data_IF_920180532331
#
_entry.id   IF_920180532331
#
_cell.length_a   1.000
_cell.length_b   1.000
_cell.length_c   1.000
_cell.angle_alpha   90.00
_cell.angle_beta   90.00
_cell.angle_gamma   90.00
#
_symmetry.space_group_name_H-M   'P 1'
#
loop_
_entity.id
_entity.type
_entity.pdbx_description
1 polymer ?
#
# COMPACT_ATOMS: atom_id res chain seq x y z
N UNK A 1 11.34 33.55 57.18
CA UNK A 1 10.37 32.77 56.42
C UNK A 1 11.35 32.26 55.20
N UNK A 2 11.67 30.34 55.49
CA UNK A 2 12.07 30.06 54.28
C UNK A 2 10.70 29.79 53.70
N UNK A 3 11.17 29.61 52.11
CA UNK A 3 10.30 29.18 51.28
C UNK A 3 10.95 27.38 50.72
N UNK A 4 10.25 26.82 50.96
CA UNK A 4 10.49 25.21 50.64
C UNK A 4 9.73 24.96 48.97
N UNK A 5 10.48 24.72 48.11
CA UNK A 5 10.16 24.52 46.91
C UNK A 5 10.22 22.60 46.90
N UNK A 6 8.28 22.37 46.97
CA UNK A 6 8.03 21.37 46.60
C UNK A 6 8.53 20.44 44.87
N UNK A 7 9.51 20.33 44.96
CA UNK A 7 9.81 19.64 43.41
C UNK A 7 9.12 18.39 43.47
N UNK A 8 7.62 18.54 42.48
CA UNK A 8 7.12 17.07 42.22
C UNK A 8 7.55 16.54 40.80
N UNK A 9 8.34 15.37 41.04
CA UNK A 9 8.62 14.70 39.84
C UNK A 9 7.73 14.73 38.81
N UNK A 10 7.86 15.10 37.47
CA UNK A 10 6.76 14.96 36.48
C UNK A 10 7.75 13.59 35.85
N UNK A 11 7.03 12.61 36.19
CA UNK A 11 6.91 10.87 35.64
C UNK A 11 6.46 11.47 34.01
N UNK A 12 7.36 11.50 33.15
CA UNK A 12 6.95 11.21 32.02
C UNK A 12 6.83 9.49 31.44
N UNK A 13 5.33 9.66 31.53
CA UNK A 13 5.34 8.53 30.81
C UNK A 13 5.67 8.45 29.28
N UNK A 14 7.00 7.95 29.04
CA UNK A 14 7.48 6.63 27.48
C UNK A 14 6.42 6.29 27.16
N UNK A 15 5.04 6.45 26.91
CA UNK A 15 4.47 5.42 26.04
C UNK A 15 5.01 4.98 24.63
N UNK A 16 5.66 3.52 24.66
CA UNK A 16 6.86 2.92 23.89
C UNK A 16 6.69 3.00 22.63
N UNK A 17 7.27 3.78 21.80
CA UNK A 17 6.94 3.58 20.15
C UNK A 17 7.18 1.60 19.56
N UNK A 18 7.46 1.26 20.91
CA UNK A 18 7.80 -0.26 20.43
C UNK A 18 6.76 -1.02 20.09
N UNK A 19 5.55 -0.37 20.56
CA UNK A 19 4.34 -1.53 20.05
C UNK A 19 4.05 -1.63 18.64
N UNK A 20 4.26 -1.04 17.99
CA UNK A 20 4.03 -1.12 15.91
C UNK A 20 5.32 -1.45 15.75
N UNK A 21 6.42 -1.29 16.00
CA UNK A 21 7.68 -1.89 15.32
C UNK A 21 7.26 -3.24 15.68
N UNK A 22 6.85 -4.31 16.71
CA UNK A 22 6.13 -5.45 16.33
C UNK A 22 5.27 -6.13 15.04
N UNK A 23 4.62 -5.10 15.20
CA UNK A 23 3.40 -5.69 14.08
C UNK A 23 3.50 -5.32 12.54
N UNK A 24 4.49 -4.67 12.28
CA UNK A 24 5.52 -4.50 10.63
C UNK A 24 6.78 -6.07 10.87
N UNK A 25 7.04 -6.05 12.14
CA UNK A 25 8.61 -7.61 11.89
C UNK A 25 7.29 -8.66 11.85
N UNK A 26 6.30 -8.74 12.06
CA UNK A 26 4.95 -9.61 11.93
C UNK A 26 4.41 -10.07 10.61
N UNK A 27 4.34 -9.20 9.94
CA UNK A 27 4.41 -9.45 8.31
C UNK A 27 5.44 -9.93 7.93
N UNK A 28 5.67 -11.12 7.71
CA UNK A 28 6.30 -11.96 6.48
C UNK A 28 6.69 -11.32 5.22
N UNK A 29 7.53 -10.33 4.92
CA UNK A 29 7.98 -9.54 3.79
C UNK A 29 7.61 -10.56 2.63
N UNK A 30 6.15 -10.32 1.92
CA UNK A 30 6.38 -10.93 0.48
C UNK A 30 7.26 -10.15 -0.77
N UNK A 31 7.21 -10.60 -1.77
CA UNK A 31 7.99 -9.90 -2.83
C UNK A 31 6.90 -10.09 -4.20
N UNK A 32 6.42 -8.96 -4.35
CA UNK A 32 5.73 -9.17 -6.03
C UNK A 32 5.91 -10.09 -6.63
N UNK A 33 6.95 -9.82 -7.04
CA UNK A 33 7.72 -10.82 -8.23
C UNK A 33 7.74 -11.90 -7.66
N UNK A 34 7.91 -12.13 -6.96
CA UNK A 34 7.32 -13.85 -6.57
C UNK A 34 6.11 -13.68 -6.50
N UNK A 35 5.48 -13.43 -6.00
CA UNK A 35 3.86 -13.19 -5.82
C UNK A 35 3.15 -13.10 -7.57
N UNK A 36 3.67 -12.24 -7.99
CA UNK A 36 3.38 -12.39 -9.77
C UNK A 36 3.67 -14.14 -10.10
N UNK A 37 4.75 -14.87 -9.70
CA UNK A 37 5.22 -16.31 -10.05
C UNK A 37 4.32 -17.18 -9.59
N UNK A 38 3.74 -16.65 -8.43
CA UNK A 38 2.79 -17.72 -7.50
C UNK A 38 1.41 -17.64 -8.32
N UNK A 39 0.70 -16.21 -8.91
CA UNK A 39 -0.61 -16.07 -9.48
C UNK A 39 -0.33 -17.01 -10.74
N UNK A 40 0.63 -16.85 -11.38
CA UNK A 40 0.53 -17.71 -12.67
C UNK A 40 0.56 -19.12 -12.60
N UNK A 41 1.64 -19.68 -10.97
CA UNK A 41 1.33 -20.92 -10.88
C UNK A 41 0.24 -21.72 -10.47
N UNK A 42 -0.37 -20.91 -9.60
CA UNK A 42 -1.38 -21.47 -9.04
C UNK A 42 -2.94 -21.26 -9.45
N UNK A 43 -2.73 -20.91 -11.00
CA UNK A 43 -3.74 -20.94 -12.03
C UNK A 43 -5.01 -19.27 -11.56
N UNK A 44 -3.97 -18.41 -10.52
CA UNK A 44 -5.05 -17.60 -10.46
C UNK A 44 -5.69 -16.52 -12.22
N UNK A 45 -4.55 -16.21 -12.89
CA UNK A 45 -4.34 -15.64 -14.70
C UNK A 45 -5.76 -16.70 -15.29
N UNK A 46 -6.13 -18.03 -14.67
CA UNK A 46 -7.31 -18.68 -15.66
C UNK A 46 -8.27 -17.80 -15.25
N UNK A 47 -8.58 -16.76 -14.54
CA UNK A 47 -9.99 -16.48 -14.42
C UNK A 47 -9.77 -14.76 -13.96
N UNK A 48 -8.45 -14.76 -12.86
CA UNK A 48 -8.21 -13.16 -12.73
C UNK A 48 -7.23 -12.58 -13.53
N UNK A 49 -7.73 -10.96 -14.34
CA UNK A 49 -7.11 -10.49 -15.49
C UNK A 49 -6.26 -9.17 -14.68
N UNK A 50 -4.62 -8.79 -14.93
CA UNK A 50 -4.42 -7.50 -14.33
C UNK A 50 -3.84 -6.75 -15.69
N UNK A 51 -4.95 -5.74 -15.48
CA UNK A 51 -3.99 -4.33 -16.18
C UNK A 51 -5.19 -4.56 -17.69
N UNK A 52 -5.79 -5.64 -18.28
CA UNK A 52 -6.50 -6.07 -19.03
C UNK A 52 -8.23 -6.05 -18.91
N UNK A 53 -8.44 -5.16 -19.95
CA UNK A 53 -10.06 -5.31 -19.88
C UNK A 53 -10.59 -6.58 -20.74
N UNK A 54 -11.27 -7.56 -20.58
CA UNK A 54 -11.82 -8.46 -21.31
C UNK A 54 -13.27 -9.14 -20.61
N UNK A 55 -14.08 -8.36 -21.74
CA UNK A 55 -15.32 -8.84 -21.41
C UNK A 55 -15.55 -10.70 -21.27
N UNK A 56 -14.39 -11.29 -21.47
CA UNK A 56 -14.52 -12.69 -21.32
C UNK A 56 -13.54 -13.31 -19.91
N UNK A 57 -13.55 -12.51 -19.11
CA UNK A 57 -13.39 -12.83 -17.95
C UNK A 57 -13.85 -13.46 -16.92
N UNK A 58 -13.52 -14.58 -16.26
CA UNK A 58 -14.57 -15.18 -15.12
C UNK A 58 -14.44 -14.30 -13.77
N UNK A 59 -13.13 -13.93 -13.59
CA UNK A 59 -13.38 -13.27 -12.45
C UNK A 59 -13.18 -11.81 -12.87
N UNK A 60 -12.90 -10.87 -11.69
CA UNK A 60 -12.72 -8.87 -11.92
C UNK A 60 -11.08 -9.26 -11.94
N UNK A 61 -10.60 -7.55 -13.15
CA UNK A 61 -9.73 -7.75 -12.82
C UNK A 61 -9.15 -7.08 -11.54
N UNK A 62 -8.27 -7.30 -10.76
CA UNK A 62 -7.56 -7.52 -9.82
C UNK A 62 -6.77 -6.07 -9.61
N UNK A 63 -6.60 -5.44 -10.86
CA UNK A 63 -6.30 -4.01 -10.74
C UNK A 63 -7.27 -2.86 -10.21
N UNK A 64 -8.47 -3.36 -10.50
CA UNK A 64 -9.40 -2.33 -10.12
C UNK A 64 -9.91 -2.69 -8.62
N UNK A 65 -10.00 -4.09 -8.31
CA UNK A 65 -10.21 -4.49 -6.83
C UNK A 65 -8.84 -4.21 -5.85
N UNK A 66 -8.27 -4.00 -6.13
CA UNK A 66 -7.01 -3.94 -4.94
C UNK A 66 -6.31 -2.39 -4.66
N UNK A 67 -7.20 -1.36 -5.44
CA UNK A 67 -6.81 0.04 -5.28
C UNK A 67 -7.54 0.83 -3.78
N UNK A 68 -8.23 0.00 -3.50
CA UNK A 68 -9.04 0.33 -2.16
C UNK A 68 -9.15 -0.38 -0.65
N UNK A 69 -8.21 -1.67 -0.87
CA UNK A 69 -8.32 -2.91 0.13
C UNK A 69 -7.07 -2.41 1.22
N UNK A 70 -7.56 -2.72 2.27
CA UNK A 70 -6.17 -3.00 3.15
C UNK A 70 -5.88 -4.10 3.12
N UNK A 71 -4.96 -4.74 4.29
CA UNK A 71 -4.83 -6.02 4.18
C UNK A 71 -5.96 -7.58 5.03
N UNK A 72 -6.63 -6.83 6.11
CA UNK A 72 -7.66 -7.48 6.50
C UNK A 72 -9.12 -7.16 5.39
N UNK A 73 -9.06 -6.18 4.68
CA UNK A 73 -10.42 -5.94 3.56
C UNK A 73 -9.68 -7.22 2.15
N UNK A 74 -8.74 -7.12 2.06
CA UNK A 74 -7.94 -8.35 0.76
C UNK A 74 -8.50 -9.76 1.29
N UNK A 75 -7.91 -10.00 2.88
CA UNK A 75 -8.32 -11.17 3.09
C UNK A 75 -9.80 -11.31 4.27
N UNK A 76 -10.35 -10.75 4.31
CA UNK A 76 -11.80 -10.66 4.00
C UNK A 76 -12.72 -11.04 2.82
N UNK A 77 -12.36 -10.15 1.72
CA UNK A 77 -12.44 -10.40 0.32
C UNK A 77 -12.23 -12.06 -0.33
N UNK A 78 -11.18 -12.51 0.11
CA UNK A 78 -10.77 -13.41 -0.55
C UNK A 78 -11.94 -14.42 0.16
N UNK A 79 -12.06 -14.50 1.75
CA UNK A 79 -12.58 -15.65 2.78
C UNK A 79 -14.38 -15.64 2.01
N UNK A 80 -15.00 -14.44 1.43
CA UNK A 80 -16.22 -14.08 1.12
C UNK A 80 -15.94 -14.96 -0.22
N UNK A 81 -15.33 -14.51 -1.21
CA UNK A 81 -15.13 -15.61 -2.51
C UNK A 81 -14.87 -16.67 -2.65
N UNK A 82 -14.31 -17.09 -1.55
CA UNK A 82 -13.42 -18.43 -1.89
C UNK A 82 -14.32 -19.46 -2.29
N UNK A 83 -15.36 -19.67 -1.41
CA UNK A 83 -16.47 -20.94 -2.48
C UNK A 83 -16.72 -20.56 -3.66
N UNK A 84 -16.68 -19.53 -4.36
CA UNK A 84 -17.04 -19.37 -5.54
C UNK A 84 -15.83 -19.84 -6.35
N UNK A 85 -14.73 -19.24 -5.91
CA UNK A 85 -13.66 -19.73 -6.55
C UNK A 85 -13.46 -21.28 -6.58
N UNK A 86 -13.56 -21.66 -5.56
CA UNK A 86 -13.11 -23.39 -5.63
C UNK A 86 -14.36 -24.42 -6.25
N UNK A 87 -15.77 -23.65 -6.58
CA UNK A 87 -16.70 -24.05 -7.04
C UNK A 87 -16.33 -24.01 -9.00
N UNK A 88 -15.92 -22.54 -9.34
CA UNK A 88 -15.27 -22.55 -10.59
C UNK A 88 -13.91 -23.32 -10.65
N UNK A 89 -13.07 -23.41 -9.57
CA UNK A 89 -11.80 -24.10 -10.18
C UNK A 89 -12.12 -25.77 -10.56
N UNK A 90 -13.27 -26.04 -9.92
CA UNK A 90 -13.72 -27.32 -9.64
C UNK A 90 -14.46 -27.71 -11.51
N UNK A 91 -15.39 -27.16 -11.63
CA UNK A 91 -15.70 -26.72 -12.98
C UNK A 91 -15.44 -26.46 -14.14
N UNK A 92 -13.84 -25.85 -13.88
CA UNK A 92 -12.75 -25.76 -14.68
C UNK A 92 -11.48 -27.02 -14.94
N UNK A 93 -11.84 -28.30 -14.07
CA UNK A 93 -11.03 -29.22 -13.91
C UNK A 93 -8.95 -28.90 -13.76
N UNK A 94 -9.57 -27.53 -12.91
CA UNK A 94 -8.37 -26.40 -12.49
C UNK A 94 -7.52 -27.75 -10.98
N UNK A 95 -6.51 -28.15 -11.02
CA UNK A 95 -6.20 -28.40 -10.10
C UNK A 95 -5.71 -27.32 -8.74
N UNK A 96 -6.81 -27.81 -7.92
CA UNK A 96 -6.14 -26.73 -6.23
C UNK A 96 -5.00 -27.37 -6.06
N UNK A 97 -3.95 -26.05 -5.70
CA UNK A 97 -2.74 -26.48 -5.05
C UNK A 97 -2.22 -25.82 -4.01
N UNK A 98 -1.77 -26.34 -3.16
CA UNK A 98 -1.71 -25.30 -1.65
C UNK A 98 -0.99 -24.35 -1.75
N UNK A 99 -1.09 -23.52 -0.99
CA UNK A 99 0.02 -22.40 -0.81
C UNK A 99 0.65 -22.24 0.59
N UNK A 100 2.22 -22.33 0.52
CA UNK A 100 2.44 -22.11 1.79
C UNK A 100 2.74 -20.66 2.41
N UNK A 101 3.03 -20.17 3.47
CA UNK A 101 2.81 -18.35 4.25
C UNK A 101 3.56 -17.84 3.27
N UNK A 102 5.02 -18.63 2.78
CA UNK A 102 5.99 -17.19 1.81
C UNK A 102 4.83 -16.54 0.60
N UNK A 103 4.89 -18.15 0.09
CA UNK A 103 3.36 -17.67 -0.98
C UNK A 103 2.25 -17.41 -0.84
N UNK A 104 1.42 -17.30 -0.04
CA UNK A 104 0.74 -16.25 0.53
C UNK A 104 0.93 -14.64 0.42
N UNK A 105 2.29 -14.55 1.53
CA UNK A 105 2.72 -13.29 1.36
C UNK A 105 2.78 -12.90 0.41
N UNK A 106 4.00 -13.16 -0.37
CA UNK A 106 4.37 -12.85 -1.50
C UNK A 106 3.45 -12.63 -2.66
N UNK A 107 1.76 -13.47 -2.65
CA UNK A 107 1.11 -13.12 -3.45
C UNK A 107 0.03 -11.92 -2.90
N UNK A 108 -0.09 -11.58 -1.44
CA UNK A 108 -0.31 -10.60 -0.80
C UNK A 108 0.31 -9.13 -1.28
N UNK A 109 1.69 -9.26 -1.60
CA UNK A 109 2.29 -8.49 -1.37
C UNK A 109 1.99 -8.05 -3.25
N UNK A 110 2.44 -9.14 -3.86
CA UNK A 110 1.92 -8.60 -5.74
C UNK A 110 0.21 -8.11 -5.69
N UNK A 111 -0.35 -8.45 -5.10
CA UNK A 111 -2.00 -7.61 -5.18
C UNK A 111 -1.93 -6.65 -4.74
N UNK A 112 -1.13 -5.65 -3.70
CA UNK A 112 -0.48 -5.00 -2.81
C UNK A 112 -0.23 -3.90 -4.21
N UNK A 113 1.00 -4.62 -5.02
CA UNK A 113 1.44 -3.83 -5.91
C UNK A 113 1.27 -3.39 -7.03
N UNK A 114 -0.29 -4.29 -7.47
CA UNK A 114 -1.43 -3.72 -8.35
C UNK A 114 -1.84 -2.16 -8.22
N UNK A 115 -1.99 -1.93 -6.69
CA UNK A 115 -2.09 -0.52 -6.51
C UNK A 115 -1.33 0.70 -7.36
N UNK A 116 0.10 0.37 -7.45
CA UNK A 116 0.67 1.15 -7.69
C UNK A 116 0.47 1.41 -9.60
N UNK A 117 -0.43 0.82 -10.02
CA UNK A 117 -0.95 0.57 -11.19
C UNK A 117 -2.08 1.60 -11.36
N UNK A 118 -2.44 2.91 -11.66
CA UNK A 118 -2.96 3.36 -12.42
C UNK A 118 -3.80 3.44 -13.37
N UNK A 119 -5.39 3.58 -13.31
CA UNK A 119 -5.60 3.86 -14.55
C UNK A 119 -5.01 4.48 -15.73
N UNK A 120 -4.79 4.48 -16.69
CA UNK A 120 -4.46 4.91 -17.72
C UNK A 120 -4.23 6.40 -17.19
N UNK A 121 -3.81 7.78 -17.44
CA UNK A 121 -4.12 9.32 -17.46
C UNK A 121 -4.82 9.50 -18.92
N UNK A 122 -5.43 10.31 -19.12
CA UNK A 122 -5.87 10.91 -20.29
C UNK A 122 -5.01 12.19 -20.74
N UNK A 123 -4.52 11.67 -21.92
CA UNK A 123 -3.56 12.76 -22.34
C UNK A 123 -3.93 14.12 -22.68
N UNK A 124 -5.17 14.00 -23.19
CA UNK A 124 -5.44 15.41 -23.75
C UNK A 124 -5.62 16.24 -22.14
N UNK A 125 -6.60 15.35 -21.55
CA UNK A 125 -6.44 16.67 -20.16
C UNK A 125 -4.92 16.83 -19.87
N UNK A 126 -4.06 15.76 -19.78
CA UNK A 126 -2.46 15.98 -19.43
C UNK A 126 -2.45 17.96 -20.11
N UNK A 127 -2.15 17.24 -21.12
CA UNK A 127 -2.06 18.60 -21.94
C UNK A 127 -2.90 19.94 -21.85
N UNK A 128 -3.82 20.15 -21.34
CA UNK A 128 -4.46 21.45 -20.98
C UNK A 128 -4.05 21.59 -19.66
N UNK A 129 -3.62 20.36 -18.81
CA UNK A 129 -3.27 20.93 -17.26
C UNK A 129 -1.86 21.27 -17.48
N UNK A 130 -0.71 20.97 -18.44
CA UNK A 130 0.34 21.19 -18.67
C UNK A 130 0.25 22.99 -18.90
N UNK A 131 -1.19 23.37 -19.91
CA UNK A 131 -1.13 24.99 -20.36
C UNK A 131 -1.82 25.90 -19.78
N UNK A 132 -2.49 25.28 -18.81
CA UNK A 132 -3.36 25.96 -17.75
C UNK A 132 -2.72 25.89 -16.03
N UNK A 133 -1.51 25.30 -15.88
CA UNK A 133 -0.63 25.22 -14.87
C UNK A 133 0.71 26.13 -15.42
N UNK A 134 0.90 26.78 -16.55
CA UNK A 134 1.79 27.56 -17.02
C UNK A 134 3.57 27.09 -17.55
N UNK A 135 3.57 25.82 -17.14
CA UNK A 135 4.43 25.10 -17.29
C UNK A 135 5.42 25.22 -18.60
N UNK A 136 4.81 25.65 -19.37
CA UNK A 136 5.11 26.29 -21.00
C UNK A 136 5.85 27.32 -21.16
N UNK A 137 5.49 28.25 -19.94
CA UNK A 137 6.34 29.49 -19.74
C UNK A 137 7.87 29.45 -19.32
N UNK A 138 7.98 28.47 -19.25
CA UNK A 138 10.12 28.18 -18.99
C UNK A 138 10.30 26.70 -19.22
N UNK A 139 9.66 25.57 -19.61
CA UNK A 139 9.81 24.44 -20.19
C UNK A 139 9.33 24.37 -21.72
N UNK A 140 10.10 24.03 -23.09
CA UNK A 140 9.62 23.29 -23.91
C UNK A 140 8.87 22.18 -24.33
N UNK A 141 8.21 21.91 -25.32
CA UNK A 141 7.35 20.59 -25.44
C UNK A 141 7.68 19.97 -27.32
N UNK A 142 8.89 19.32 -27.16
CA UNK A 142 9.16 18.94 -28.14
C UNK A 142 9.59 20.39 -29.17
N UNK A 143 10.42 20.85 -28.47
CA UNK A 143 11.07 22.51 -28.80
C UNK A 143 10.09 23.58 -29.03
N UNK A 144 9.01 23.51 -28.65
CA UNK A 144 8.24 24.70 -28.29
C UNK A 144 7.36 24.98 -27.36
N UNK A 145 7.72 26.43 -27.40
CA UNK A 145 7.20 26.89 -26.02
C UNK A 145 8.69 27.35 -25.47
N UNK A 146 8.65 27.65 -23.64
CA UNK A 146 10.26 28.00 -23.11
C UNK A 146 11.42 27.65 -23.33
N UNK A 147 12.17 28.55 -23.24
CA UNK A 147 13.72 27.97 -23.48
C UNK A 147 14.64 28.37 -21.84
N UNK A 148 13.79 28.16 -21.08
CA UNK A 148 14.77 28.63 -20.08
C UNK A 148 14.88 27.53 -19.50
N UNK A 149 14.09 26.68 -19.45
CA UNK A 149 14.21 25.21 -18.39
C UNK A 149 14.17 24.03 -19.45
N UNK A 150 14.55 22.85 -19.72
CA UNK A 150 14.62 21.53 -19.85
C UNK A 150 13.42 21.23 -20.55
N UNK A 151 13.30 20.66 -21.84
CA UNK A 151 12.13 20.13 -22.67
C UNK A 151 11.59 19.15 -21.91
N UNK A 152 10.28 19.24 -21.84
CA UNK A 152 9.30 18.20 -20.95
C UNK A 152 9.61 16.79 -22.05
N UNK A 153 9.45 16.80 -23.33
CA UNK A 153 9.52 15.98 -24.09
C UNK A 153 10.57 15.06 -23.45
N UNK A 154 11.74 15.07 -23.37
CA UNK A 154 13.06 14.59 -23.01
C UNK A 154 12.44 13.52 -21.98
N UNK A 155 11.57 13.83 -21.10
CA UNK A 155 10.94 12.73 -20.16
C UNK A 155 10.30 12.06 -20.44
N UNK A 156 9.42 12.11 -21.39
CA UNK A 156 8.65 10.54 -22.16
C UNK A 156 9.08 9.17 -21.54
N UNK A 157 10.78 9.04 -21.59
CA UNK A 157 11.76 7.41 -21.38
C UNK A 157 11.38 7.45 -19.74
N UNK A 158 10.75 8.49 -18.87
CA UNK A 158 10.61 8.39 -17.66
C UNK A 158 8.65 7.74 -17.82
N UNK A 159 8.62 6.45 -18.09
CA UNK A 159 6.94 6.46 -18.45
C UNK A 159 6.83 5.65 -16.66
N UNK A 160 7.06 5.52 -15.59
CA UNK A 160 6.66 4.95 -14.50
C UNK A 160 6.56 6.40 -13.63
N UNK A 161 5.53 6.65 -12.66
CA UNK A 161 5.13 7.40 -11.31
C UNK A 161 6.51 7.63 -10.50
N UNK A 162 6.97 6.73 -10.36
CA UNK A 162 8.11 6.60 -9.41
C UNK A 162 9.52 7.50 -9.70
N UNK A 163 9.66 7.55 -11.32
CA UNK A 163 10.63 8.04 -12.00
C UNK A 163 10.32 9.80 -11.87
N UNK A 164 9.25 9.68 -12.17
CA UNK A 164 8.49 11.08 -12.11
C UNK A 164 8.90 11.66 -10.34
N UNK A 165 8.29 11.22 -9.87
CA UNK A 165 8.63 11.46 -8.58
C UNK A 165 9.75 11.96 -7.90
N UNK A 166 10.67 11.07 -8.43
CA UNK A 166 12.04 11.38 -8.16
C UNK A 166 12.60 12.30 -8.93
N UNK A 167 12.73 12.62 -10.34
CA UNK A 167 13.18 13.81 -11.18
C UNK A 167 12.06 15.16 -10.36
N UNK A 168 10.81 14.84 -10.24
CA UNK A 168 10.18 16.51 -9.76
C UNK A 168 10.83 16.63 -8.33
N UNK A 169 10.94 15.52 -7.39
CA UNK A 169 11.79 15.91 -5.93
C UNK A 169 13.27 16.46 -6.15
N UNK A 170 14.19 16.04 -7.03
CA UNK A 170 15.22 16.54 -7.54
C UNK A 170 15.48 18.37 -8.09
N UNK A 171 14.37 18.46 -9.02
CA UNK A 171 14.35 19.39 -9.55
C UNK A 171 13.55 20.35 -8.97
N UNK A 172 12.27 20.38 -7.95
CA UNK A 172 11.91 21.08 -7.49
C UNK A 172 12.57 22.32 -6.66
N UNK A 173 14.06 22.09 -5.68
CA UNK A 173 14.01 23.49 -5.55
C UNK A 173 15.30 24.49 -6.62
N UNK A 174 15.77 23.79 -7.72
CA UNK A 174 16.02 24.97 -8.70
C UNK A 174 14.65 25.51 -9.30
N UNK A 175 13.74 24.65 -9.48
CA UNK A 175 12.58 25.78 -10.24
C UNK A 175 11.48 26.49 -9.12
N UNK A 176 11.54 25.94 -8.08
CA UNK A 176 10.99 27.19 -7.08
C UNK A 176 11.77 28.35 -6.95
N UNK A 177 13.51 28.50 -6.70
CA UNK A 177 14.31 29.36 -7.15
C UNK A 177 14.03 30.30 -8.12
N UNK A 178 13.64 29.85 -9.34
CA UNK A 178 13.51 30.28 -10.92
C UNK A 178 11.69 30.67 -10.90
N UNK A 179 10.88 30.43 -10.28
CA UNK A 179 9.84 31.10 -10.16
C UNK A 179 9.82 32.13 -9.38
N UNK A 180 10.11 31.65 -8.02
CA UNK A 180 10.47 33.22 -7.24
C UNK A 180 11.30 34.33 -7.61
N UNK A 181 11.88 34.18 -8.61
CA UNK A 181 12.51 35.07 -9.48
C UNK A 181 11.79 35.87 -10.29
N UNK A 182 11.10 34.80 -11.09
CA UNK A 182 10.14 35.70 -11.62
C UNK A 182 8.63 36.00 -11.44
N UNK A 183 8.62 35.92 -10.39
CA UNK A 183 7.04 35.81 -10.04
C UNK A 183 5.89 35.02 -10.05
N UNK A 184 6.50 33.80 -10.24
CA UNK A 184 5.45 33.11 -10.55
C UNK A 184 5.01 31.82 -9.77
N UNK A 185 3.76 32.00 -9.55
CA UNK A 185 3.48 31.05 -8.21
C UNK A 185 3.30 29.64 -8.80
N UNK A 186 3.82 28.91 -7.74
CA UNK A 186 4.06 27.64 -7.61
C UNK A 186 2.45 27.05 -8.13
N UNK A 187 2.86 25.89 -9.07
CA UNK A 187 1.71 25.03 -9.36
C UNK A 187 1.35 24.07 -8.42
N UNK A 188 -0.24 23.80 -8.27
CA UNK A 188 -0.41 22.37 -7.37
C UNK A 188 -1.58 21.76 -8.47
N UNK A 189 -1.49 20.44 -7.90
CA UNK A 189 -1.96 19.10 -8.82
C UNK A 189 -2.92 18.31 -7.56
N UNK A 190 -4.39 18.09 -8.01
CA UNK A 190 -5.35 18.29 -7.46
C UNK A 190 -5.64 16.37 -8.49
N UNK A 191 -6.60 15.58 -7.28
CA UNK A 191 -6.63 14.64 -8.09
C UNK A 191 -5.88 13.93 -8.99
N UNK A 192 -5.88 13.64 -10.37
CA UNK A 192 -5.06 12.97 -11.07
C UNK A 192 -4.67 13.63 -12.20
N UNK A 193 -4.70 14.87 -12.20
CA UNK A 193 -3.82 15.82 -12.83
C UNK A 193 -2.11 14.94 -13.12
N UNK A 194 -1.66 15.03 -12.33
CA UNK A 194 -0.36 14.32 -12.33
C UNK A 194 -0.68 13.30 -13.13
N UNK A 195 -1.05 12.50 -13.44
CA UNK A 195 -1.16 11.23 -13.92
C UNK A 195 -1.40 11.81 -15.36
N UNK A 196 -2.27 12.45 -15.59
CA UNK A 196 -2.95 12.72 -17.02
C UNK A 196 -1.39 13.61 -17.40
N UNK A 197 -0.85 14.38 -17.22
CA UNK A 197 0.26 15.14 -17.59
C UNK A 197 1.36 13.97 -17.76
N UNK A 198 1.49 12.62 -16.84
CA UNK A 198 2.82 11.74 -17.55
C UNK A 198 2.12 10.93 -18.45
N UNK A 199 0.82 10.87 -18.84
CA UNK A 199 0.40 10.32 -20.13
C UNK A 199 0.59 10.82 -21.78
N UNK A 200 0.28 12.42 -20.86
CA UNK A 200 0.54 13.07 -22.03
C UNK A 200 1.87 13.68 -22.21
N UNK A 201 2.88 13.54 -21.62
CA UNK A 201 4.54 13.48 -22.03
C UNK A 201 4.83 11.97 -22.63
N UNK A 202 4.64 11.49 -22.10
CA UNK A 202 4.67 9.39 -22.99
C UNK A 202 4.41 9.94 -24.24
N UNK A 203 3.28 10.73 -25.05
CA UNK A 203 3.04 10.92 -26.13
C UNK A 203 3.78 11.54 -27.09
N UNK A 204 4.62 12.21 -26.15
CA UNK A 204 5.44 13.55 -27.03
C UNK A 204 7.18 12.78 -27.44
N UNK A 205 7.43 11.44 -27.07
CA UNK A 205 9.04 11.02 -26.95
C UNK A 205 8.69 9.51 -27.54
N UNK A 206 9.61 8.34 -27.94
CA UNK A 206 9.60 7.64 -28.52
C UNK A 206 8.90 6.53 -27.34
N UNK A 207 8.00 5.56 -27.81
CA UNK A 207 7.26 4.45 -26.85
C UNK A 207 8.61 3.61 -26.48
N UNK A 208 8.90 3.91 -24.79
CA UNK A 208 9.64 3.35 -24.35
C UNK A 208 8.73 2.00 -24.00
N UNK A 209 9.47 0.90 -23.88
CA UNK A 209 9.12 -0.35 -23.41
C UNK A 209 8.61 -0.17 -21.99
N UNK A 210 7.54 -1.19 -21.46
CA UNK A 210 7.13 -0.42 -20.64
C UNK A 210 7.68 -1.02 -19.21
N UNK A 211 8.97 0.17 -18.21
CA UNK A 211 9.56 -0.48 -17.37
C UNK A 211 8.51 -0.82 -16.37
N UNK A 212 8.89 -2.55 -16.12
CA UNK A 212 7.59 -2.16 -14.69
C UNK A 212 8.68 -2.11 -13.49
N UNK A 213 7.26 -1.35 -12.61
CA UNK A 213 8.00 -0.89 -11.73
C UNK A 213 8.55 -1.60 -11.00
N UNK A 214 10.06 -1.34 -10.60
CA UNK A 214 10.80 -2.41 -9.44
C UNK A 214 10.04 -2.30 -8.32
N UNK A 215 9.48 -3.17 -7.79
CA UNK A 215 8.96 -3.25 -6.00
C UNK A 215 9.92 -3.46 -4.81
N UNK A 216 10.04 -2.03 -4.24
CA UNK A 216 10.60 -1.31 -3.48
C UNK A 216 10.58 -2.53 -2.45
N UNK A 217 11.98 -2.37 -1.34
CA UNK A 217 11.99 -3.12 -0.17
C UNK A 217 11.65 -2.33 1.11
N UNK A 218 10.23 -3.00 1.43
CA UNK A 218 9.92 -2.27 2.93
C UNK A 218 10.60 -2.17 4.03
N UNK A 219 11.31 -2.78 4.66
CA UNK A 219 12.19 -2.82 5.91
C UNK A 219 13.29 -1.45 5.44
N UNK A 220 14.12 -1.93 4.04
CA UNK A 220 15.34 -0.67 3.63
C UNK A 220 14.03 0.70 3.75
N UNK A 221 12.93 0.57 3.26
CA UNK A 221 12.19 2.06 3.18
C UNK A 221 12.08 2.64 4.39
N UNK A 222 12.17 1.72 5.68
CA UNK A 222 11.72 2.36 6.96
C UNK A 222 13.11 3.18 7.37
N UNK A 223 14.58 2.33 7.12
CA UNK A 223 15.81 2.26 7.46
C UNK A 223 15.76 3.87 6.20
N UNK A 224 15.95 4.09 5.15
CA UNK A 224 15.93 5.26 4.45
C UNK A 224 15.70 6.33 4.81
N UNK A 225 13.96 6.31 5.12
CA UNK A 225 13.00 7.15 6.32
C UNK A 225 14.01 8.28 6.95
N UNK A 226 14.64 7.16 8.17
CA UNK A 226 15.70 7.50 9.09
C UNK A 226 16.91 8.02 8.85
N UNK A 227 17.60 7.36 7.96
CA UNK A 227 18.45 8.05 7.04
C UNK A 227 18.80 9.19 6.44
N UNK A 228 17.74 9.50 5.22
CA UNK A 228 17.66 10.26 4.94
C UNK A 228 16.90 11.41 5.63
N UNK A 229 17.03 11.57 6.49
CA UNK A 229 16.29 12.83 7.63
C UNK A 229 14.51 13.42 7.48
N UNK A 230 13.93 11.92 6.67
CA UNK A 230 12.45 12.43 6.59
C UNK A 230 11.83 12.35 7.97
N UNK A 231 11.63 11.69 8.89
CA UNK A 231 11.07 11.33 9.90
C UNK A 231 11.49 12.79 10.84
N UNK A 232 12.32 13.30 10.93
CA UNK A 232 12.82 14.53 11.39
C UNK A 232 11.91 15.48 11.69
N UNK A 233 11.15 15.38 10.24
CA UNK A 233 9.83 16.05 10.36
C UNK A 233 8.29 15.55 9.88
N UNK A 234 8.49 13.92 9.51
CA UNK A 234 7.40 13.63 9.59
C UNK A 234 7.33 12.35 10.44
N UNK A 235 6.81 13.14 11.43
CA UNK A 235 6.72 12.30 13.01
C UNK A 235 5.54 12.47 13.50
N UNK A 236 5.03 11.78 14.52
CA UNK A 236 4.05 12.58 15.70
C UNK A 236 4.85 13.90 15.96
N UNK A 237 4.14 14.82 15.96
CA UNK A 237 4.15 16.11 16.59
C UNK A 237 5.30 16.99 16.16
N UNK A 238 5.69 16.36 14.82
CA UNK A 238 6.68 17.40 13.72
C UNK A 238 5.36 18.46 12.62
N UNK A 239 6.61 18.72 11.81
CA UNK A 239 5.57 20.18 11.39
C UNK A 239 5.25 19.46 9.82
N UNK A 240 5.73 17.96 9.36
CA UNK A 240 5.06 17.17 8.57
C UNK A 240 4.02 16.16 8.95
N UNK A 241 3.05 15.54 7.97
CA UNK A 241 2.52 14.70 8.42
C UNK A 241 3.29 13.43 9.03
N UNK A 242 2.84 12.51 10.10
CA UNK A 242 3.27 11.39 10.47
C UNK A 242 3.00 10.38 9.67
N UNK A 243 4.33 10.00 9.27
CA UNK A 243 4.29 8.79 7.82
C UNK A 243 3.94 7.22 8.72
N UNK A 244 3.86 7.03 10.23
CA UNK A 244 3.38 5.91 10.83
C UNK A 244 2.01 6.04 11.01
N UNK A 245 1.30 6.98 10.56
CA UNK A 245 -0.28 7.05 10.47
C UNK A 245 -0.60 6.43 8.80
N UNK A 246 -1.76 5.72 9.02
CA UNK A 246 -2.03 5.27 7.81
C UNK A 246 -3.00 6.32 6.88
N UNK A 247 -3.06 7.05 7.49
CA UNK A 247 -4.44 8.04 6.20
C UNK A 247 -3.63 8.98 5.89
N UNK A 248 -1.91 9.44 5.97
CA UNK A 248 -1.50 10.46 5.62
C UNK A 248 -0.44 9.94 4.08
N UNK A 249 -0.48 8.45 4.06
CA UNK A 249 0.28 7.86 2.32
C UNK A 249 -0.93 8.28 1.38
N UNK A 250 -0.95 9.00 0.17
CA UNK A 250 -2.09 8.77 -0.89
C UNK A 250 -2.42 7.44 -1.44
N UNK A 251 -3.51 6.95 -2.10
CA UNK A 251 -3.60 5.79 -2.76
C UNK A 251 -3.10 5.05 -3.24
N UNK A 252 -2.65 6.27 -4.38
CA UNK A 252 -1.51 6.05 -5.59
C UNK A 252 -0.21 6.85 -5.49
N UNK A 253 0.42 6.26 -6.71
CA UNK A 253 1.62 6.81 -6.42
C UNK A 253 1.82 7.91 -7.48
N UNK A 254 0.74 8.08 -7.78
CA UNK A 254 0.79 9.67 -8.69
C UNK A 254 0.03 11.01 -7.49
N UNK A 255 -1.00 10.03 -7.36
CA UNK A 255 -1.64 11.15 -6.16
C UNK A 255 -0.38 11.68 -4.71
N UNK A 256 0.73 10.06 -4.74
CA UNK A 256 1.96 10.70 -4.16
C UNK A 256 2.52 11.47 -4.69
N UNK A 257 3.06 11.38 -6.12
CA UNK A 257 3.77 12.49 -6.57
C UNK A 257 3.34 13.67 -6.46
N UNK A 258 1.75 14.40 -6.78
CA UNK A 258 1.15 15.00 -6.83
C UNK A 258 1.55 16.01 -5.53
N UNK A 259 0.75 15.17 -4.15
CA UNK A 259 0.95 15.39 -2.75
C UNK A 259 2.61 15.78 -2.57
N UNK A 260 3.62 15.21 -2.60
CA UNK A 260 4.76 16.13 -2.37
C UNK A 260 5.31 17.16 -3.62
N UNK A 261 4.75 17.32 -4.59
CA UNK A 261 5.09 18.42 -5.49
C UNK A 261 3.82 19.45 -4.74
N UNK A 262 2.81 19.44 -4.37
CA UNK A 262 2.16 20.69 -3.91
C UNK A 262 2.66 21.47 -2.65
N UNK A 263 3.36 20.45 -1.60
CA UNK A 263 4.44 20.95 -0.45
C UNK A 263 5.82 21.39 -0.31
N UNK A 264 6.41 20.66 -1.68
CA UNK A 264 7.98 20.70 -1.95
C UNK A 264 8.47 21.84 -1.65
N UNK A 265 7.62 23.66 -1.71
CA UNK A 265 8.39 24.53 -1.13
C UNK A 265 8.40 24.74 0.21
N UNK A 266 7.29 24.09 0.93
CA UNK A 266 7.66 24.07 2.38
C UNK A 266 8.68 22.80 2.75
N UNK A 267 8.41 21.95 2.42
CA UNK A 267 9.84 21.35 2.63
C UNK A 267 11.41 21.90 2.18
N UNK A 268 11.28 22.12 1.35
CA UNK A 268 12.37 22.82 1.23
C UNK A 268 13.10 24.50 1.67
N UNK A 269 11.52 25.00 1.91
CA UNK A 269 11.98 26.38 3.26
C UNK A 269 12.29 25.67 4.10
N UNK A 270 11.37 24.65 4.53
CA UNK A 270 11.95 24.01 6.25
C UNK A 270 13.20 23.50 6.61
N UNK A 271 14.24 22.98 5.66
CA UNK A 271 15.31 22.22 5.69
C UNK A 271 16.38 23.38 5.73
N UNK A 272 15.67 24.44 4.17
CA UNK A 272 16.81 25.67 4.55
C UNK A 272 17.29 26.24 5.64
N UNK A 273 15.90 26.61 6.36
CA UNK A 273 15.29 27.02 7.95
C UNK A 273 16.71 26.60 9.12
N UNK A 274 16.37 24.71 9.02
CA UNK A 274 17.41 23.94 9.37
C UNK A 274 18.81 24.12 9.21
N UNK A 275 18.86 24.08 8.27
CA UNK A 275 20.42 23.79 7.94
C UNK A 275 20.73 22.20 7.00
N UNK A 276 19.49 22.26 6.64
CA UNK A 276 19.46 20.70 5.93
C UNK A 276 19.66 20.89 4.67
N UNK A 277 20.60 19.87 3.91
CA UNK A 277 20.58 19.72 2.74
C UNK A 277 19.17 18.90 2.21
N UNK A 278 18.73 19.33 0.99
CA UNK A 278 18.02 18.03 0.18
C UNK A 278 18.37 16.58 0.31
N UNK A 279 17.85 15.58 0.55
CA UNK A 279 18.39 14.23 0.66
C UNK A 279 18.36 13.94 -1.05
N UNK A 280 19.24 13.48 -1.64
CA UNK A 280 19.42 12.79 -2.72
C UNK A 280 18.68 11.41 -2.96
N UNK A 281 17.62 10.93 -3.73
CA UNK A 281 16.94 9.82 -3.34
C UNK A 281 17.70 9.24 -5.11
N UNK A 282 17.73 8.04 -4.88
CA UNK A 282 18.20 6.98 -6.29
C UNK A 282 16.35 6.42 -6.39
N UNK A 283 16.27 5.86 -7.87
CA UNK A 283 15.02 5.08 -8.31
C UNK A 283 14.67 4.05 -6.96
N UNK A 284 15.98 3.49 -6.82
CA UNK A 284 15.73 2.41 -5.89
C UNK A 284 15.54 2.61 -4.62
N UNK A 285 16.16 3.79 -3.63
CA UNK A 285 15.75 4.39 -2.76
C UNK A 285 14.53 4.54 -2.03
N UNK A 286 14.07 5.78 -3.71
CA UNK A 286 12.60 6.11 -3.60
C UNK A 286 11.40 5.49 -3.70
N UNK A 287 11.85 4.17 -4.16
CA UNK A 287 10.85 2.74 -4.39
C UNK A 287 10.63 1.62 -3.12
N UNK A 288 11.71 1.83 -2.40
CA UNK A 288 11.95 1.52 -1.49
C UNK A 288 11.18 1.95 -0.11
N UNK A 289 11.23 3.64 0.12
CA UNK A 289 10.47 4.36 0.56
C UNK A 289 8.97 4.58 0.24
N UNK A 290 8.56 4.53 -0.94
CA UNK A 290 7.18 4.02 -1.41
C UNK A 290 6.63 3.14 -0.64
N UNK A 291 7.30 2.56 -1.05
CA UNK A 291 7.00 0.61 -0.36
C UNK A 291 6.63 0.79 0.69
N UNK A 292 7.30 1.12 1.70
CA UNK A 292 6.83 1.18 3.04
C UNK A 292 6.14 2.25 3.48
N UNK A 293 5.59 3.22 2.99
CA UNK A 293 4.83 4.35 3.34
C UNK A 293 3.26 3.82 3.07
N UNK A 294 3.34 2.88 1.52
CA UNK A 294 2.06 2.06 1.13
C UNK A 294 1.62 1.19 2.59
N UNK A 295 2.66 0.50 2.74
CA UNK A 295 2.42 -0.76 3.60
C UNK A 295 2.31 -0.12 5.24
N UNK A 296 2.58 0.45 5.51
CA UNK A 296 2.09 1.07 6.55
C UNK A 296 0.60 1.57 6.62
N UNK A 297 0.07 2.43 5.41
CA UNK A 297 -0.86 2.64 4.93
C UNK A 297 -1.76 1.22 5.37
N UNK A 298 -1.30 0.11 4.72
CA UNK A 298 -2.28 -1.11 3.96
C UNK A 298 -2.44 -1.86 5.15
N UNK A 299 -1.40 -1.95 6.46
CA UNK A 299 -1.25 -2.59 7.47
C UNK A 299 -1.70 -1.94 8.78
N UNK A 300 -2.41 -0.69 8.73
CA UNK A 300 -3.04 0.36 9.98
C UNK A 300 -4.41 0.17 10.61
N UNK A 301 -4.74 -0.49 9.79
CA UNK A 301 -6.00 -1.01 11.05
C UNK A 301 -5.47 -2.00 12.35
N UNK A 302 -6.37 -1.21 12.88
CA UNK A 302 -6.26 -1.58 14.42
C UNK A 302 -7.27 -2.66 14.97
N UNK A 303 -7.20 -4.21 15.25
CA UNK A 303 -8.68 -5.10 15.82
C UNK A 303 -8.83 -4.79 16.78
N UNK A 304 -9.76 -5.49 17.57
CA UNK A 304 -10.52 -5.33 18.73
C UNK A 304 -10.89 -6.73 19.33
N UNK A 305 -10.09 -7.01 20.38
CA UNK A 305 -10.22 -8.49 20.91
C UNK A 305 -11.62 -8.92 21.10
N UNK A 306 -12.53 -8.21 21.92
CA UNK A 306 -13.65 -8.55 22.82
C UNK A 306 -14.74 -8.45 21.41
N UNK A 307 -14.37 -7.80 20.51
CA UNK A 307 -15.30 -7.83 18.95
C UNK A 307 -15.21 -9.00 18.45
N UNK A 308 -13.47 -9.63 18.15
CA UNK A 308 -13.15 -10.40 17.84
C UNK A 308 -13.44 -12.01 18.41
N UNK A 309 -13.74 -12.14 20.07
CA UNK A 309 -14.85 -12.72 20.42
C UNK A 309 -15.81 -13.08 19.74
N UNK A 310 -16.70 -11.65 20.24
CA UNK A 310 -17.72 -11.94 19.58
C UNK A 310 -18.34 -12.62 18.08
N UNK A 311 -17.51 -11.72 16.95
CA UNK A 311 -17.09 -12.44 15.78
C UNK A 311 -16.90 -14.10 15.45
N UNK A 312 -16.12 -14.29 16.48
CA UNK A 312 -15.77 -16.33 16.03
C UNK A 312 -17.09 -17.00 16.74
N UNK A 313 -17.71 -16.40 17.58
CA UNK A 313 -18.79 -16.98 18.40
C UNK A 313 -20.03 -16.74 17.44
N UNK A 314 -20.23 -15.55 16.85
CA UNK A 314 -21.41 -15.07 16.08
C UNK A 314 -21.72 -15.77 14.60
N UNK A 315 -20.37 -16.16 14.14
CA UNK A 315 -20.09 -16.59 13.11
C UNK A 315 -20.28 -17.92 12.93
N UNK A 316 -19.87 -18.64 14.03
CA UNK A 316 -20.48 -20.23 14.37
C UNK A 316 -18.94 -20.66 14.48
N UNK A 317 -17.60 -20.36 14.12
CA UNK A 317 -16.66 -20.45 14.19
C UNK A 317 -16.20 -21.79 15.32
N UNK A 318 -16.94 -21.68 16.41
CA UNK A 318 -16.52 -22.15 17.92
C UNK A 318 -17.57 -23.58 17.44
N UNK A 319 -18.46 -23.59 16.15
CA UNK A 319 -19.13 -25.08 16.35
C UNK A 319 -18.11 -26.26 16.01
N UNK A 320 -16.90 -25.59 15.46
CA UNK A 320 -15.85 -27.08 14.80
C UNK A 320 -14.60 -26.62 15.41
N UNK A 321 -14.21 -24.86 15.93
CA UNK A 321 -12.72 -24.85 16.13
C UNK A 321 -12.79 -24.39 17.85
N UNK A 322 -11.58 -24.31 18.30
CA UNK A 322 -11.78 -23.87 19.92
C UNK A 322 -10.37 -22.80 19.98
N UNK A 323 -10.30 -21.99 21.06
CA UNK A 323 -9.24 -20.63 21.17
C UNK A 323 -8.78 -21.22 21.98
N UNK A 324 -8.81 -22.67 22.73
CA UNK A 324 -7.46 -23.06 23.39
C UNK A 324 -6.60 -23.92 22.81
N UNK A 325 -5.25 -24.07 23.73
CA UNK A 325 -4.19 -24.76 23.29
C UNK A 325 -4.66 -26.44 23.68
N UNK A 326 -5.50 -26.70 23.50
CA UNK A 326 -5.80 -28.01 23.62
C UNK A 326 -6.51 -28.79 22.50
N UNK A 327 -5.89 -29.25 21.60
CA UNK A 327 -6.11 -30.31 20.40
C UNK A 327 -6.62 -31.30 20.71
N UNK A 328 -7.58 -31.46 22.09
CA UNK A 328 -7.86 -32.99 22.43
C UNK A 328 -9.05 -33.49 22.04
N UNK A 329 -10.21 -32.43 21.34
CA UNK A 329 -11.21 -33.12 21.05
C UNK A 329 -11.27 -32.28 19.71
N UNK A 330 -11.23 -33.64 18.87
CA UNK A 330 -12.00 -32.78 17.74
C UNK A 330 -12.27 -31.65 16.85
N UNK A 331 -12.20 -30.63 17.87
CA UNK A 331 -11.91 -29.51 17.05
C UNK A 331 -10.68 -28.43 16.95
N UNK A 332 -9.73 -28.37 16.11
CA UNK A 332 -8.30 -27.69 15.83
C UNK A 332 -8.65 -26.39 16.23
N UNK A 333 -7.49 -26.23 17.52
CA UNK A 333 -7.44 -24.98 17.69
C UNK A 333 -6.95 -23.91 16.90
N UNK A 334 -7.49 -22.83 17.18
CA UNK A 334 -7.20 -21.66 15.60
C UNK A 334 -5.96 -20.96 16.27
N UNK A 335 -5.60 -20.80 17.58
CA UNK A 335 -4.60 -20.34 18.67
C UNK A 335 -2.90 -20.47 18.16
N UNK A 336 -2.43 -19.44 18.19
CA UNK A 336 -0.66 -19.50 18.16
C UNK A 336 -0.53 -19.18 16.72
N UNK A 337 0.41 -18.19 16.62
CA UNK A 337 0.94 -17.26 15.23
C UNK A 337 -0.46 -17.11 13.96
N UNK A 338 -1.31 -16.32 14.91
CA UNK A 338 -2.16 -15.97 13.22
C UNK A 338 -1.99 -14.61 13.04
N UNK A 339 -1.44 -14.71 11.43
CA UNK A 339 -1.54 -13.26 10.75
C UNK A 339 -2.40 -13.22 9.68
N UNK A 340 -2.51 -12.58 8.98
CA UNK A 340 -3.36 -12.10 7.62
C UNK A 340 -3.03 -13.18 7.36
N UNK A 341 -2.09 -13.09 6.25
CA UNK A 341 -1.31 -13.83 5.51
C UNK A 341 -1.66 -15.76 6.08
N UNK A 342 -1.50 -15.74 7.32
CA UNK A 342 -1.91 -17.47 8.07
C UNK A 342 -2.89 -17.57 7.84
N UNK A 343 -4.04 -16.42 8.10
CA UNK A 343 -5.12 -16.59 8.06
C UNK A 343 -5.75 -17.11 6.50
N UNK A 344 -5.89 -16.32 5.27
CA UNK A 344 -5.26 -16.89 3.97
C UNK A 344 -4.73 -17.95 3.47
N UNK A 345 -3.89 -18.34 4.27
CA UNK A 345 -3.04 -19.83 3.98
C UNK A 345 -4.19 -20.39 4.46
N UNK A 346 -4.68 -20.90 5.73
CA UNK A 346 -5.44 -22.01 5.79
C UNK A 346 -6.76 -21.93 5.73
N UNK A 347 -6.80 -20.64 5.25
CA UNK A 347 -8.09 -20.49 4.45
C UNK A 347 -8.20 -21.03 2.94
N UNK A 348 -7.28 -21.08 2.30
CA UNK A 348 -6.60 -21.77 1.06
C UNK A 348 -7.17 -22.99 0.98
N UNK A 349 -6.14 -23.44 2.00
CA UNK A 349 -5.61 -25.10 1.93
C UNK A 349 -7.03 -25.86 3.04
N UNK A 350 -7.12 -25.34 3.80
CA UNK A 350 -8.40 -25.81 4.11
C UNK A 350 -9.55 -25.65 4.02
N UNK A 351 -9.71 -24.29 3.77
CA UNK A 351 -11.26 -24.05 3.00
C UNK A 351 -12.44 -25.44 2.55
N UNK A 352 -11.66 -25.57 1.33
CA UNK A 352 -12.63 -26.82 0.13
C UNK A 352 -13.33 -27.86 1.37
N UNK A 353 -12.19 -28.56 2.18
CA UNK A 353 -12.95 -29.40 3.16
C UNK A 353 -13.72 -28.83 4.51
N UNK A 354 -13.97 -27.19 4.89
CA UNK A 354 -14.61 -26.66 5.86
C UNK A 354 -15.77 -26.49 4.47
N UNK A 355 -15.72 -26.01 3.64
CA UNK A 355 -17.07 -25.73 3.29
C UNK A 355 -17.73 -26.88 2.72
N UNK A 356 -17.03 -28.29 2.71
CA UNK A 356 -17.72 -29.58 2.50
C UNK A 356 -18.53 -30.14 3.72
N UNK A 357 -17.72 -29.65 4.95
CA UNK A 357 -18.05 -30.49 6.35
C UNK A 357 -19.64 -29.25 6.74
N UNK A 358 -19.36 -28.11 6.35
CA UNK A 358 -20.60 -26.88 6.85
C UNK A 358 -22.07 -27.35 5.72
N UNK A 359 -21.60 -27.71 4.75
CA UNK A 359 -22.76 -27.87 3.77
C UNK A 359 -23.77 -29.26 4.28
N UNK A 360 -22.71 -30.38 4.66
CA UNK A 360 -23.08 -31.24 5.21
C UNK A 360 -24.20 -31.66 6.43
N UNK A 361 -23.15 -30.45 7.23
CA UNK A 361 -24.30 -29.75 8.39
C UNK A 361 -25.41 -28.47 8.01
N UNK A 362 -25.64 -28.73 7.57
CA UNK A 362 -26.73 -27.35 6.54
C UNK A 362 -25.82 -25.69 7.31
N UNK A 363 -25.33 -25.74 7.39
CA UNK A 363 -24.49 -24.65 7.68
C UNK A 363 -23.99 -23.70 6.60
N UNK A 364 -24.67 -22.27 7.08
CA UNK A 364 -24.21 -21.31 6.03
C UNK A 364 -22.51 -20.75 5.95
N UNK A 365 -22.09 -20.69 4.54
CA UNK A 365 -20.34 -19.78 4.99
C UNK A 365 -20.63 -18.69 5.46
N UNK A 366 -20.01 -18.16 6.10
CA UNK A 366 -20.13 -16.15 7.37
C UNK A 366 -19.47 -15.80 6.45
N UNK A 367 -20.31 -15.21 5.79
CA UNK A 367 -19.46 -13.40 5.42
C UNK A 367 -18.96 -12.61 6.72
N UNK A 368 -17.74 -12.30 6.26
CA UNK A 368 -17.01 -11.51 7.04
C UNK A 368 -16.79 -9.88 6.72
N UNK A 369 -16.89 -8.80 7.02
CA UNK A 369 -16.25 -7.92 6.51
C UNK A 369 -14.44 -7.24 7.02
N UNK A 370 -14.16 -6.40 6.18
CA UNK A 370 -12.60 -6.58 7.18
C UNK A 370 -12.39 -6.49 8.05
N UNK A 371 -13.22 -5.54 8.73
CA UNK A 371 -13.09 -5.57 10.15
C UNK A 371 -13.22 -6.54 10.89
N UNK A 372 -14.01 -7.07 10.71
CA UNK A 372 -14.46 -8.79 11.49
C UNK A 372 -12.91 -9.73 11.29
N UNK A 373 -12.49 -9.71 10.02
CA UNK A 373 -11.38 -10.39 9.92
C UNK A 373 -10.54 -9.64 10.83
N UNK A 374 -10.28 -8.55 11.22
CA UNK A 374 -9.25 -7.62 11.69
C UNK A 374 -9.41 -8.27 13.21
N UNK A 375 -10.78 -7.86 13.49
CA UNK A 375 -10.88 -8.39 14.80
C UNK A 375 -10.95 -9.56 15.10
N UNK A 376 -11.22 -10.44 14.51
CA UNK A 376 -10.60 -12.24 14.93
C UNK A 376 -9.29 -12.06 14.33
N UNK A 377 -8.53 -11.57 13.92
CA UNK A 377 -6.71 -12.33 14.13
C UNK A 377 -7.15 -11.65 15.13
N UNK A 378 -6.85 -10.51 15.50
CA UNK A 378 -6.55 -9.75 16.98
C UNK A 378 -7.15 -10.66 18.35
N UNK A 379 -8.16 -10.85 18.28
CA UNK A 379 -8.93 -11.91 18.98
C UNK A 379 -7.69 -13.18 18.83
N UNK A 380 -7.58 -14.34 18.28
CA UNK A 380 -6.62 -15.24 18.03
C UNK A 380 -5.24 -15.09 18.18
N UNK A 381 -4.56 -14.05 18.31
CA UNK A 381 -3.37 -13.73 18.42
C UNK A 381 -3.48 -13.71 20.08
N UNK A 382 -4.19 -12.70 20.87
CA UNK A 382 -4.10 -12.66 21.92
C UNK A 382 -4.43 -13.89 22.85
N UNK A 383 -5.69 -15.36 22.05
CA UNK A 383 -6.36 -16.42 22.87
C UNK A 383 -6.94 -15.86 23.76
N UNK A 384 -7.50 -16.88 24.67
CA UNK A 384 -7.91 -16.85 25.88
C UNK A 384 -6.92 -16.95 27.10
N UNK A 385 -6.61 -15.70 27.54
CA UNK A 385 -5.52 -15.40 28.98
C UNK A 385 -6.95 -16.17 29.49
N UNK A 386 -6.15 -17.59 30.19
CA UNK A 386 -6.44 -18.21 30.93
C UNK A 386 -6.76 -17.36 32.51
#
# INVERSE_FOLDING_TARGET
MRWSYLIIPVTMLVISSAAWAGELEQFQAGDAKRGWGVFQAKGCMSCHKVGQPSEESIGPDLTKVASTLNAAELAASLWNHAPQMWERISEHAIAHQPMNDQEVADLFSFIFFLRYTEEEGDPETGKAVLAAKSCNLCHSLSGKGGGVAADISSWSQYVNPLAWLQKMWQHAPQMLGEMQRKGVAWPTFKGREMVDIIAYVRTLGPKSETSYLKVGNIANGRILLKDKGCIECHRGGGPGPDFERAYVTPPTIGQLAGSMWNHAPQMVRLMEIQGLEQPALSPKELSDIVAYLFAVRFMAASGNTERGEKVFANKGCLNCHTVTDDDSQNAKSLVKKVSVTKMAQGLWNHGPKMLDTMRQQGVNWPNLSGQDMLDLITFLKKGKDK
#
